data_IF_401398303659
#
_entry.id   IF_401398303659
#
_cell.length_a   1.000
_cell.length_b   1.000
_cell.length_c   1.000
_cell.angle_alpha   90.00
_cell.angle_beta   90.00
_cell.angle_gamma   90.00
#
_symmetry.space_group_name_H-M   'P 1'
#
loop_
_entity.id
_entity.type
_entity.pdbx_description
1 polymer ?
#
# COMPACT_ATOMS: atom_id res chain seq x y z
N UNK A 1 -3.63 3.74 -6.44
CA UNK A 1 -3.69 3.61 -7.97
C UNK A 1 -3.10 2.12 -8.12
N UNK A 2 -3.58 1.50 -9.00
CA UNK A 2 -3.38 0.36 -9.36
C UNK A 2 -2.44 0.29 -10.17
N UNK A 3 -0.79 -0.61 -10.12
CA UNK A 3 0.24 -0.78 -10.78
C UNK A 3 -0.39 -1.01 -12.22
N UNK A 4 -0.78 -0.33 -12.97
CA UNK A 4 -1.38 -0.61 -14.36
C UNK A 4 -0.55 0.53 -15.48
N UNK A 5 -0.48 0.11 -16.49
CA UNK A 5 -0.15 0.57 -17.62
C UNK A 5 -1.38 1.44 -18.13
N UNK A 6 -1.19 2.79 -18.30
CA UNK A 6 -2.03 3.56 -18.26
C UNK A 6 -2.66 3.28 -19.75
N UNK A 7 -1.71 2.60 -20.77
CA UNK A 7 -2.22 2.13 -22.07
C UNK A 7 -2.81 0.49 -22.23
N UNK A 8 -2.01 -0.27 -21.89
CA UNK A 8 -2.48 -1.53 -22.00
C UNK A 8 -2.89 -2.49 -21.02
N UNK A 9 -3.46 -1.67 -19.75
CA UNK A 9 -3.86 -2.10 -18.44
C UNK A 9 -2.92 -3.29 -17.75
N UNK A 10 -1.95 -3.43 -18.46
CA UNK A 10 -1.64 -4.77 -18.02
C UNK A 10 -0.34 -4.68 -16.58
N UNK A 11 -0.50 -5.27 -15.91
CA UNK A 11 0.04 -5.35 -14.46
C UNK A 11 1.70 -5.98 -15.06
N UNK A 12 1.90 -6.26 -15.75
CA UNK A 12 3.24 -7.31 -16.53
C UNK A 12 4.42 -5.67 -16.35
N UNK A 13 5.90 -5.69 -15.95
CA UNK A 13 6.60 -4.98 -16.34
C UNK A 13 5.94 -3.25 -16.48
N UNK A 14 5.64 -2.61 -15.49
CA UNK A 14 4.83 -1.68 -15.15
C UNK A 14 5.62 -0.34 -14.36
N UNK A 15 6.33 0.63 -15.20
CA UNK A 15 7.47 1.64 -14.82
C UNK A 15 6.24 2.88 -14.74
N UNK A 16 6.73 3.51 -13.64
CA UNK A 16 6.81 4.77 -12.99
C UNK A 16 7.29 6.17 -14.02
N UNK A 17 7.06 7.11 -14.83
CA UNK A 17 6.96 8.03 -15.25
C UNK A 17 7.73 9.18 -14.52
N UNK A 18 8.68 9.59 -13.71
CA UNK A 18 8.66 10.59 -12.80
C UNK A 18 8.16 12.08 -13.23
N UNK A 19 8.61 12.29 -14.19
CA UNK A 19 8.09 13.82 -15.05
C UNK A 19 6.53 13.79 -15.10
N UNK A 20 5.51 13.20 -15.20
CA UNK A 20 4.23 13.05 -15.45
C UNK A 20 3.29 12.43 -14.32
N UNK A 21 4.59 10.87 -13.38
CA UNK A 21 3.39 10.64 -12.70
C UNK A 21 2.45 9.22 -13.62
N UNK A 22 2.91 9.12 -14.70
CA UNK A 22 1.61 7.68 -15.54
C UNK A 22 2.27 6.43 -15.35
N UNK A 23 1.69 5.31 -15.25
CA UNK A 23 2.24 4.04 -15.56
C UNK A 23 2.49 3.42 -16.81
N UNK A 24 3.54 3.35 -17.15
CA UNK A 24 3.81 2.63 -18.65
C UNK A 24 4.52 1.06 -18.71
N UNK A 25 3.94 0.07 -19.37
CA UNK A 25 4.37 -0.78 -19.39
C UNK A 25 5.75 -0.91 -20.44
N UNK A 26 6.83 -1.74 -19.77
CA UNK A 26 8.30 -1.37 -20.35
C UNK A 26 8.55 -2.91 -21.06
N UNK A 27 8.68 -2.74 -22.33
CA UNK A 27 9.20 -4.25 -22.91
C UNK A 27 10.27 -4.65 -22.70
N UNK A 28 10.72 -5.94 -22.45
CA UNK A 28 11.71 -6.30 -22.64
C UNK A 28 12.41 -6.40 -23.87
N UNK A 29 13.08 -6.00 -24.78
CA UNK A 29 13.75 -5.98 -25.71
C UNK A 29 12.31 -5.87 -27.49
N UNK A 30 12.81 -4.86 -27.79
CA UNK A 30 12.29 -5.32 -29.43
C UNK A 30 10.66 -4.61 -29.78
N UNK A 31 9.80 -4.60 -29.09
CA UNK A 31 8.28 -3.88 -29.89
C UNK A 31 8.23 -2.30 -29.91
N UNK A 32 8.12 -1.76 -31.29
CA UNK A 32 7.48 -0.37 -31.47
C UNK A 32 6.35 -0.42 -30.84
N UNK A 33 6.86 0.34 -29.49
CA UNK A 33 5.87 1.86 -28.97
C UNK A 33 6.91 2.57 -28.44
N UNK A 34 7.47 3.19 -28.83
CA UNK A 34 8.28 4.20 -28.69
C UNK A 34 7.67 5.12 -28.86
N UNK A 35 7.10 5.85 -28.05
CA UNK A 35 6.99 7.11 -27.66
C UNK A 35 7.69 7.61 -27.05
N UNK A 36 8.89 8.57 -27.40
CA UNK A 36 9.91 9.01 -26.39
C UNK A 36 10.22 9.40 -25.23
N UNK A 37 10.60 7.79 -24.46
CA UNK A 37 10.93 7.85 -23.34
C UNK A 37 12.58 8.34 -23.14
N UNK A 38 12.83 9.35 -22.99
CA UNK A 38 14.11 9.87 -22.57
C UNK A 38 13.43 10.46 -21.33
N UNK A 39 12.89 9.69 -20.31
CA UNK A 39 12.16 10.05 -18.80
C UNK A 39 12.54 9.14 -17.93
N UNK A 40 13.38 9.57 -16.51
CA UNK A 40 13.61 8.53 -15.79
C UNK A 40 12.53 7.94 -15.29
N UNK A 41 12.49 6.57 -15.25
CA UNK A 41 11.54 5.30 -15.48
C UNK A 41 11.95 4.69 -13.86
N UNK A 42 11.11 4.61 -12.77
CA UNK A 42 11.21 3.97 -11.82
C UNK A 42 10.40 2.50 -11.75
N UNK A 43 11.91 1.77 -11.91
CA UNK A 43 10.86 -0.20 -12.39
C UNK A 43 9.80 -0.27 -10.89
N UNK A 44 8.58 -0.58 -11.05
CA UNK A 44 7.62 -1.18 -10.60
C UNK A 44 7.60 -2.93 -10.76
N UNK A 45 8.71 -3.54 -10.18
CA UNK A 45 8.37 -5.01 -10.63
C UNK A 45 7.34 -5.52 -9.41
N UNK A 46 6.62 -6.13 -10.25
CA UNK A 46 5.21 -7.18 -8.63
C UNK A 46 6.39 -8.34 -8.52
N UNK A 47 7.63 -8.57 -8.97
CA UNK A 47 7.64 -9.97 -8.95
C UNK A 47 9.09 -10.26 -8.35
N UNK A 48 9.98 -9.37 -8.32
CA UNK A 48 11.91 -9.36 -7.85
C UNK A 48 12.31 -8.06 -7.06
N UNK A 49 10.72 -7.32 -6.68
CA UNK A 49 11.49 -6.39 -5.45
C UNK A 49 12.85 -5.22 -5.82
N UNK A 50 13.26 -5.36 -7.73
CA UNK A 50 14.33 -4.94 -7.85
C UNK A 50 13.95 -3.42 -8.84
N UNK A 51 14.10 -2.32 -8.12
CA UNK A 51 13.86 -1.06 -8.62
C UNK A 51 15.18 -0.69 -9.39
N UNK A 52 15.18 -1.09 -10.91
CA UNK A 52 15.99 -0.82 -11.78
C UNK A 52 16.10 0.92 -12.34
N UNK A 53 16.73 1.45 -12.40
CA UNK A 53 16.26 2.70 -13.18
C UNK A 53 17.10 2.58 -14.22
N UNK A 54 15.91 2.74 -15.85
CA UNK A 54 16.55 2.73 -16.80
C UNK A 54 16.71 3.63 -17.72
N UNK A 55 17.57 4.39 -17.69
CA UNK A 55 18.11 5.76 -18.44
C UNK A 55 18.65 6.73 -17.64
N UNK A 56 20.08 6.84 -18.09
CA UNK A 56 21.07 7.34 -17.78
C UNK A 56 21.43 7.57 -15.81
N UNK A 57 22.62 7.85 -15.36
CA UNK A 57 22.87 7.85 -14.55
C UNK A 57 23.07 8.85 -13.81
N UNK A 58 21.77 9.06 -12.84
CA UNK A 58 20.92 9.41 -11.65
C UNK A 58 20.94 8.48 -10.72
N UNK A 59 21.68 8.29 -9.85
CA UNK A 59 22.06 8.02 -8.84
C UNK A 59 21.38 8.22 -7.29
N UNK A 60 20.37 9.40 -8.07
CA UNK A 60 20.14 10.57 -6.56
C UNK A 60 18.69 10.44 -5.49
N UNK A 61 18.30 9.74 -6.22
CA UNK A 61 16.61 9.78 -5.31
C UNK A 61 16.47 8.47 -4.69
N UNK A 62 16.90 8.10 -3.37
CA UNK A 62 16.40 7.40 -2.46
C UNK A 62 15.07 7.47 -2.30
N UNK A 63 14.56 9.28 -2.05
CA UNK A 63 13.27 9.35 -1.07
C UNK A 63 12.40 8.61 -2.48
N UNK A 64 12.40 9.01 -3.66
CA UNK A 64 10.96 8.07 -4.47
C UNK A 64 10.75 6.86 -4.39
N UNK A 65 12.03 5.83 -3.86
CA UNK A 65 11.49 4.30 -3.65
C UNK A 65 10.94 4.44 -2.31
N UNK A 66 11.56 5.47 -1.53
CA UNK A 66 11.31 5.27 -0.31
C UNK A 66 9.50 5.72 -0.29
N UNK A 67 8.90 6.80 -0.99
CA UNK A 67 7.20 6.70 -1.07
C UNK A 67 6.86 5.81 -1.56
N UNK A 68 7.21 5.48 -2.79
CA UNK A 68 6.41 3.90 -3.49
C UNK A 68 6.52 2.75 -2.86
N UNK A 69 7.32 2.10 -1.66
CA UNK A 69 7.23 1.65 -1.17
C UNK A 69 8.42 1.49 0.23
N UNK A 70 7.33 2.50 1.47
CA UNK A 70 7.79 2.83 2.94
C UNK A 70 8.32 1.55 3.41
N UNK A 71 9.42 1.30 4.03
CA UNK A 71 9.91 0.05 4.68
C UNK A 71 10.53 0.85 6.22
N UNK A 72 9.88 -0.34 6.88
CA UNK A 72 10.37 0.60 8.25
C UNK A 72 11.11 -1.00 9.32
N UNK A 73 12.38 -0.30 9.78
CA UNK A 73 12.85 -1.00 10.60
C UNK A 73 12.61 -1.57 11.82
N UNK A 74 12.90 -2.64 12.61
CA UNK A 74 12.18 -2.47 13.80
C UNK A 74 12.94 -1.51 14.98
N UNK A 75 13.97 -0.60 14.75
CA UNK A 75 14.42 0.31 15.56
C UNK A 75 13.47 1.67 15.75
N UNK A 76 13.22 2.14 13.98
CA UNK A 76 11.96 3.26 13.61
C UNK A 76 10.64 2.90 14.29
N UNK A 77 10.24 1.74 14.20
CA UNK A 77 8.87 1.00 15.10
C UNK A 77 8.90 1.42 16.32
N UNK A 78 9.86 1.02 16.80
CA UNK A 78 10.15 1.19 18.80
C UNK A 78 10.01 3.11 19.04
N UNK A 79 10.36 3.71 17.43
CA UNK A 79 10.71 4.59 17.92
C UNK A 79 9.37 5.71 17.35
N UNK A 80 8.44 5.09 16.95
CA UNK A 80 7.48 5.84 16.37
C UNK A 80 6.66 6.67 17.46
N UNK A 81 6.24 6.01 18.53
CA UNK A 81 5.64 6.35 19.58
C UNK A 81 6.53 6.81 20.90
N UNK A 82 7.51 7.15 20.17
CA UNK A 82 8.37 8.03 21.46
C UNK A 82 8.76 9.55 20.58
N UNK A 83 8.65 9.83 19.49
CA UNK A 83 9.02 10.92 18.61
C UNK A 83 7.87 12.11 18.14
N UNK A 84 7.49 12.51 18.75
CA UNK A 84 6.06 14.10 18.40
C UNK A 84 6.78 14.49 16.85
N UNK A 85 7.68 14.19 16.23
CA UNK A 85 8.51 15.35 15.39
C UNK A 85 7.72 15.32 14.29
N UNK A 86 7.17 16.45 13.76
CA UNK A 86 6.84 17.41 12.32
C UNK A 86 7.85 16.76 11.31
N UNK A 87 6.80 15.73 10.27
CA UNK A 87 7.26 15.33 9.02
C UNK A 87 7.19 16.41 8.47
N UNK A 88 7.56 17.07 7.17
CA UNK A 88 7.39 17.93 5.77
C UNK A 88 7.09 17.21 4.46
N UNK A 89 5.96 17.30 4.61
CA UNK A 89 5.54 16.75 2.77
C UNK A 89 6.89 18.02 1.87
N UNK A 90 6.66 17.21 0.37
CA UNK A 90 7.31 18.03 -0.48
C UNK A 90 6.68 19.14 -0.95
N UNK A 91 5.61 19.08 -0.87
CA UNK A 91 4.48 20.26 -0.82
C UNK A 91 4.72 21.52 0.25
N UNK A 92 5.91 20.92 1.24
CA UNK A 92 6.12 21.76 2.35
C UNK A 92 5.09 21.57 3.41
N UNK A 93 4.18 21.10 3.35
CA UNK A 93 3.10 21.05 4.59
C UNK A 93 3.59 20.07 5.42
N UNK A 94 3.45 20.65 6.57
CA UNK A 94 4.24 19.92 7.66
C UNK A 94 3.01 19.54 8.49
N UNK A 95 2.84 17.18 8.80
CA UNK A 95 2.36 16.60 9.12
C UNK A 95 3.01 15.57 10.27
N UNK A 96 2.02 14.84 11.28
CA UNK A 96 2.51 13.74 11.79
C UNK A 96 2.34 12.49 11.64
N UNK A 97 3.38 11.96 11.34
CA UNK A 97 3.18 10.22 10.72
C UNK A 97 2.34 9.41 11.56
N UNK A 98 1.33 8.66 11.17
CA UNK A 98 0.37 8.51 11.03
C UNK A 98 -1.14 9.14 11.37
N UNK A 99 -1.02 10.99 11.51
CA UNK A 99 -2.22 11.60 11.59
C UNK A 99 -2.04 12.70 10.29
N UNK A 100 -2.63 11.58 9.21
CA UNK A 100 -1.84 12.12 7.76
C UNK A 100 -3.87 11.91 7.55
N UNK A 101 -4.62 12.56 6.36
CA UNK A 101 -5.84 12.44 6.04
C UNK A 101 -5.83 11.44 5.13
N UNK A 102 -6.51 10.95 4.97
CA UNK A 102 -7.60 10.26 4.22
C UNK A 102 -8.43 10.57 2.92
N UNK A 103 -7.84 10.50 1.78
CA UNK A 103 -8.89 10.91 0.53
C UNK A 103 -10.43 10.49 0.76
N UNK A 104 -11.31 11.45 1.00
CA UNK A 104 -12.42 10.74 0.55
C UNK A 104 -12.58 11.08 -1.15
N UNK A 105 -13.04 9.98 -1.43
CA UNK A 105 -13.57 9.54 -3.06
C UNK A 105 -14.89 9.86 -3.24
N UNK A 106 -15.93 9.46 -2.54
CA UNK A 106 -17.17 9.63 -2.20
C UNK A 106 -17.79 9.63 -1.12
N UNK A 107 -18.53 8.41 -0.49
CA UNK A 107 -19.21 8.40 0.70
C UNK A 107 -17.97 6.81 1.48
N UNK A 108 -17.22 6.76 1.58
CA UNK A 108 -16.10 6.05 2.31
C UNK A 108 -15.26 6.60 3.54
N UNK A 109 -16.30 7.42 3.69
CA UNK A 109 -16.01 8.56 5.16
C UNK A 109 -16.37 7.47 6.81
N UNK A 110 -17.01 6.65 6.49
CA UNK A 110 -17.21 5.19 7.43
C UNK A 110 -15.81 4.44 7.85
N UNK A 111 -15.71 3.93 6.33
CA UNK A 111 -14.38 3.18 6.15
C UNK A 111 -12.93 4.03 6.85
N UNK A 112 -12.91 5.07 6.30
CA UNK A 112 -11.89 6.19 6.76
C UNK A 112 -11.89 6.17 8.53
N UNK A 113 -12.96 6.33 9.16
CA UNK A 113 -12.93 6.78 9.85
C UNK A 113 -12.20 5.16 10.85
N UNK A 114 -12.93 4.51 10.66
CA UNK A 114 -12.62 2.85 11.29
C UNK A 114 -10.79 2.76 10.61
N UNK A 115 -10.54 2.68 9.89
CA UNK A 115 -8.99 3.06 9.24
C UNK A 115 -8.36 3.44 9.96
N UNK A 116 -8.42 4.83 10.41
CA UNK A 116 -7.86 6.13 11.05
C UNK A 116 -7.58 5.61 12.41
N UNK A 117 -8.72 4.46 13.22
CA UNK A 117 -8.91 3.95 14.88
C UNK A 117 -7.81 3.43 14.73
N UNK A 118 -7.78 2.28 13.76
CA UNK A 118 -7.10 0.81 13.42
C UNK A 118 -5.78 1.53 13.20
N UNK A 119 -5.34 2.16 12.48
CA UNK A 119 -3.75 2.57 12.41
C UNK A 119 -3.23 3.55 13.60
N UNK A 120 -3.69 3.87 14.61
CA UNK A 120 -3.49 4.37 15.64
C UNK A 120 -3.49 3.49 16.53
N UNK A 121 -3.85 2.03 16.51
CA UNK A 121 -3.41 1.05 17.88
C UNK A 121 -2.14 0.66 17.69
N UNK A 122 -1.14 0.71 17.87
CA UNK A 122 0.82 0.56 18.55
C UNK A 122 0.42 -1.02 17.99
N UNK A 123 -0.31 -1.87 18.37
CA UNK A 123 -0.10 -3.42 18.47
C UNK A 123 -0.20 -3.92 16.92
N UNK A 124 -1.14 -3.04 16.86
CA UNK A 124 -1.71 -3.95 15.08
C UNK A 124 -1.13 -3.19 14.19
N UNK A 125 -0.96 -1.96 14.42
CA UNK A 125 0.12 -1.01 13.23
C UNK A 125 1.83 -1.53 13.62
N UNK A 126 2.19 -2.19 14.14
CA UNK A 126 3.76 -2.40 14.02
C UNK A 126 3.59 -3.71 13.14
N UNK A 127 2.75 -4.65 13.50
CA UNK A 127 2.49 -5.71 12.67
C UNK A 127 2.36 -5.32 11.42
N UNK A 128 1.55 -4.79 10.79
CA UNK A 128 1.32 -4.11 9.27
C UNK A 128 2.29 -3.17 8.77
N UNK A 129 2.87 -2.63 9.60
CA UNK A 129 4.31 -1.89 9.36
C UNK A 129 5.29 -2.77 8.25
N UNK A 130 5.78 -3.65 9.36
CA UNK A 130 6.60 -4.98 8.75
C UNK A 130 6.48 -6.10 8.13
N UNK A 131 6.37 -5.95 6.26
CA UNK A 131 5.58 -6.99 5.33
C UNK A 131 6.04 -8.70 6.07
N UNK A 132 7.36 -8.76 6.55
CA UNK A 132 7.71 -10.14 6.84
C UNK A 132 7.05 -10.93 7.73
N UNK A 133 5.90 -10.32 8.72
CA UNK A 133 5.14 -10.09 9.42
C UNK A 133 4.29 -11.77 9.19
N UNK A 134 3.51 -11.37 8.03
CA UNK A 134 2.34 -11.60 7.67
C UNK A 134 2.80 -12.26 5.69
N UNK A 135 3.87 -12.17 5.35
CA UNK A 135 3.87 -12.71 3.80
C UNK A 135 4.01 -14.24 3.86
N UNK A 136 4.58 -14.34 4.74
CA UNK A 136 5.15 -15.95 5.08
C UNK A 136 3.48 -17.11 5.64
N UNK A 137 3.00 -16.10 5.49
CA UNK A 137 1.61 -17.03 6.01
C UNK A 137 0.89 -17.77 4.80
N UNK A 138 0.77 -19.03 4.74
CA UNK A 138 0.07 -20.02 4.01
C UNK A 138 -1.15 -19.96 3.75
N UNK A 139 -1.66 -19.84 2.35
CA UNK A 139 -2.59 -19.21 1.78
C UNK A 139 -3.31 -20.47 1.19
N UNK A 140 -4.76 -20.71 1.01
CA UNK A 140 -5.19 -21.59 -0.09
C UNK A 140 -5.01 -20.72 -1.00
N UNK A 141 -5.24 -21.65 -2.10
CA UNK A 141 -5.27 -21.26 -3.41
C UNK A 141 -6.63 -20.90 -3.90
N UNK A 142 -6.72 -19.85 -4.43
CA UNK A 142 -7.79 -18.56 -4.61
C UNK A 142 -8.33 -17.89 -3.85
N UNK A 143 -7.31 -17.75 -2.41
CA UNK A 143 -7.85 -16.50 -1.21
C UNK A 143 -7.76 -15.35 -1.63
N UNK A 144 -8.82 -14.81 -2.12
CA UNK A 144 -9.12 -12.79 -2.22
C UNK A 144 -8.65 -12.72 -0.54
N UNK A 145 -8.96 -12.57 0.57
CA UNK A 145 -9.12 -12.24 1.49
C UNK A 145 -7.75 -11.54 2.37
N UNK A 146 -6.74 -12.13 1.62
CA UNK A 146 -5.74 -12.33 2.17
C UNK A 146 -4.96 -10.62 0.97
N UNK A 147 -5.66 -10.54 0.04
CA UNK A 147 -5.83 -8.92 -0.29
C UNK A 147 -5.90 -7.58 0.60
N UNK A 148 -6.59 -8.26 1.82
CA UNK A 148 -7.06 -6.99 2.27
C UNK A 148 -5.99 -6.60 3.53
N UNK A 149 -5.13 -7.79 3.76
CA UNK A 149 -4.03 -8.21 4.76
C UNK A 149 -3.08 -7.15 3.63
N UNK A 150 -2.86 -7.58 2.86
CA UNK A 150 -1.80 -6.80 1.57
C UNK A 150 -1.72 -5.53 2.22
N UNK A 151 -3.11 -4.98 1.50
CA UNK A 151 -3.48 -3.53 1.28
C UNK A 151 -3.80 -2.97 2.65
N UNK A 152 -3.76 -3.34 3.21
CA UNK A 152 -3.67 -2.76 4.69
C UNK A 152 -2.51 -2.58 5.31
N UNK A 153 -1.58 -3.22 4.93
CA UNK A 153 -0.35 -3.42 5.45
C UNK A 153 0.37 -1.85 4.88
N UNK A 154 -0.03 -2.25 3.04
CA UNK A 154 0.50 -0.92 2.44
C UNK A 154 -0.03 0.44 2.54
N UNK A 155 -1.37 0.20 3.03
CA UNK A 155 -2.12 1.52 3.58
C UNK A 155 -1.39 2.16 4.70
N UNK A 156 -0.72 0.93 5.67
CA UNK A 156 -0.36 1.69 7.11
C UNK A 156 0.86 1.94 7.39
N UNK A 157 1.87 1.71 6.04
CA UNK A 157 3.31 2.25 6.08
C UNK A 157 2.93 3.15 4.66
N UNK A 158 2.09 4.03 4.30
CA UNK A 158 1.58 4.78 4.17
C UNK A 158 1.63 6.09 4.43
N UNK A 159 0.53 5.33 5.25
CA UNK A 159 0.25 6.74 6.53
C UNK A 159 1.04 6.77 7.56
N UNK A 160 2.07 5.84 8.08
CA UNK A 160 2.83 6.32 9.16
C UNK A 160 4.01 6.84 8.08
N UNK A 161 4.47 6.91 6.77
CA UNK A 161 5.80 7.37 5.72
C UNK A 161 6.15 9.00 6.38
N UNK A 162 7.09 9.15 7.48
CA UNK A 162 7.70 10.60 7.51
C UNK A 162 7.95 11.38 6.43
N UNK A 163 8.23 10.79 5.11
CA UNK A 163 8.94 11.41 4.33
C UNK A 163 7.76 10.80 2.77
N UNK A 164 6.72 11.62 3.57
CA UNK A 164 5.56 11.30 2.10
C UNK A 164 5.57 13.01 0.99
N UNK A 165 5.04 12.24 0.17
CA UNK A 165 4.93 13.90 -1.14
C UNK A 165 3.82 14.91 -0.33
N UNK A 166 2.69 14.07 -0.08
CA UNK A 166 1.39 15.13 0.71
C UNK A 166 0.88 14.84 1.77
N UNK A 167 0.82 16.03 2.69
CA UNK A 167 0.11 15.39 3.60
C UNK A 167 -1.25 14.42 3.74
N UNK A 168 -1.96 13.98 2.32
CA UNK A 168 -2.68 13.29 2.71
C UNK A 168 -2.58 11.44 2.21
N UNK A 169 -3.03 10.81 1.97
CA UNK A 169 -3.34 9.34 1.37
C UNK A 169 -4.30 9.19 0.74
N UNK A 170 -4.67 8.94 -0.45
CA UNK A 170 -5.70 8.14 -1.15
C UNK A 170 -6.06 6.22 -0.47
N UNK A 171 -6.74 5.70 -0.16
CA UNK A 171 -6.88 4.64 0.30
C UNK A 171 -7.59 3.43 -0.35
N UNK A 172 -7.84 4.10 -2.11
CA UNK A 172 -8.78 3.57 -3.09
C UNK A 172 -8.19 2.40 -3.14
N UNK A 173 -6.77 1.58 -3.26
CA UNK A 173 -6.53 0.24 -3.54
C UNK A 173 -6.94 -0.68 -2.07
N UNK A 174 -7.43 0.07 -0.60
CA UNK A 174 -7.57 -0.55 0.22
C UNK A 174 -9.08 -0.76 0.05
N UNK A 175 -9.65 0.30 -0.24
CA UNK A 175 -11.24 0.22 -0.26
C UNK A 175 -12.29 -0.76 -1.53
N UNK A 176 -10.74 -0.73 -2.51
CA UNK A 176 -11.06 -1.66 -4.05
C UNK A 176 -11.01 -3.34 -3.36
N UNK A 177 -10.43 -3.58 -2.29
CA UNK A 177 -10.08 -4.65 -1.74
C UNK A 177 -11.34 -5.06 -1.01
N UNK A 178 -11.98 -4.54 0.33
CA UNK A 178 -12.69 -4.28 0.91
C UNK A 178 -13.83 -4.28 0.14
N UNK A 179 -14.15 -3.61 -1.24
CA UNK A 179 -15.39 -3.91 -2.43
C UNK A 179 -15.33 -5.21 -2.23
N UNK A 180 -14.21 -6.11 -2.76
CA UNK A 180 -14.49 -7.56 -3.84
C UNK A 180 -13.78 -8.05 -2.38
N UNK A 181 -13.90 -8.47 -1.34
CA UNK A 181 -13.78 -9.34 -0.49
C UNK A 181 -14.91 -8.97 0.69
N UNK A 182 -15.33 -7.96 0.81
CA UNK A 182 -17.10 -8.02 1.33
C UNK A 182 -17.83 -8.56 0.08
N UNK A 183 -17.95 -8.68 -1.09
CA UNK A 183 -18.75 -8.93 -2.27
C UNK A 183 -19.71 -7.67 -2.25
N UNK A 184 -19.16 -6.52 -2.28
CA UNK A 184 -19.93 -5.57 -2.78
C UNK A 184 -20.92 -5.10 -1.09
N UNK A 185 -20.97 -5.33 0.09
CA UNK A 185 -21.15 -5.19 1.12
C UNK A 185 -20.87 -3.61 1.65
N UNK A 186 -19.46 -3.24 1.30
CA UNK A 186 -18.98 -2.05 1.69
C UNK A 186 -18.43 -1.39 0.49
N UNK A 187 -19.07 -0.70 0.05
CA UNK A 187 -19.41 0.42 -1.32
C UNK A 187 -18.49 1.29 -1.09
N UNK A 188 -18.01 2.16 -2.36
CA UNK A 188 -17.33 3.67 -1.66
C UNK A 188 -18.35 4.75 -1.98
N UNK A 189 -18.79 4.09 -3.23
CA UNK A 189 -19.97 4.68 -3.63
C UNK A 189 -21.72 5.27 -2.62
N UNK A 190 -21.84 4.14 -2.09
CA UNK A 190 -23.17 4.18 -0.69
C UNK A 190 -22.12 4.25 0.62
N UNK A 191 -22.46 5.20 1.29
CA UNK A 191 -22.30 5.14 3.05
C UNK A 191 -22.40 3.98 3.55
N UNK A 192 -21.22 3.31 4.00
CA UNK A 192 -21.93 2.16 5.00
C UNK A 192 -21.60 2.49 6.64
N UNK A 193 -22.54 1.73 7.76
CA UNK A 193 -21.95 1.90 8.81
C UNK A 193 -20.59 1.75 9.34
N UNK A 194 -20.61 2.27 10.04
CA UNK A 194 -18.70 2.01 11.12
C UNK A 194 -18.49 0.97 11.65
N UNK A 195 -19.76 0.75 12.71
CA UNK A 195 -19.72 -0.33 13.44
C UNK A 195 -19.77 -2.02 12.49
N UNK A 196 -20.70 -1.65 11.71
CA UNK A 196 -20.92 -2.84 11.00
C UNK A 196 -19.12 -3.33 9.92
N UNK A 197 -18.59 -1.54 9.51
CA UNK A 197 -17.48 -2.12 8.80
C UNK A 197 -16.53 -2.79 9.77
N UNK A 198 -16.05 -2.17 11.16
CA UNK A 198 -15.22 -3.02 11.90
C UNK A 198 -15.17 -4.21 12.51
N UNK A 199 -16.52 -4.51 12.66
CA UNK A 199 -16.81 -5.86 12.69
C UNK A 199 -16.25 -6.66 11.73
N UNK A 200 -17.02 -6.47 10.48
CA UNK A 200 -16.68 -7.64 9.38
C UNK A 200 -15.01 -7.10 9.11
N UNK A 201 -14.07 -5.73 9.32
CA UNK A 201 -13.02 -5.55 9.13
C UNK A 201 -11.97 -6.40 10.08
N UNK A 202 -12.33 -6.19 10.94
CA UNK A 202 -11.34 -7.12 12.22
C UNK A 202 -11.36 -8.94 11.70
N UNK A 203 -12.91 -9.16 11.47
CA UNK A 203 -13.12 -10.49 11.44
C UNK A 203 -12.56 -11.11 10.38
N UNK A 204 -12.37 -10.19 9.03
CA UNK A 204 -11.98 -10.66 7.91
C UNK A 204 -10.34 -10.82 7.94
N UNK A 205 -10.02 -10.01 8.40
CA UNK A 205 -8.08 -9.57 8.69
C UNK A 205 -7.74 -11.17 9.89
N UNK A 206 -8.74 -10.94 10.84
CA UNK A 206 -8.33 -12.63 11.72
C UNK A 206 -8.30 -13.73 10.89
N UNK A 207 -9.12 -13.75 10.11
CA UNK A 207 -9.73 -14.85 9.01
C UNK A 207 -8.63 -15.19 8.47
N UNK A 208 -8.06 -13.96 7.37
CA UNK A 208 -7.06 -13.86 6.43
C UNK A 208 -5.87 -14.18 6.92
N UNK A 209 -5.29 -14.36 8.32
CA UNK A 209 -4.31 -13.96 9.02
C UNK A 209 -4.03 -15.74 9.46
N UNK A 210 -5.02 -15.86 9.21
CA UNK A 210 -4.63 -18.07 9.48
C UNK A 210 -5.60 -18.35 10.57
N UNK A 211 -6.39 -17.18 10.97
CA UNK A 211 -7.66 -17.31 11.89
C UNK A 211 -6.88 -18.09 13.15
N UNK A 212 -7.82 -19.12 14.02
CA UNK A 212 -7.55 -19.72 14.91
C UNK A 212 -7.13 -21.42 14.14
N UNK A 213 -6.57 -21.71 13.34
CA UNK A 213 -6.28 -22.69 12.80
C UNK A 213 -4.67 -22.61 13.35
N UNK A 214 -4.19 -24.50 14.02
CA UNK A 214 -3.23 -24.58 14.60
C UNK A 214 -2.42 -24.78 13.31
N UNK A 215 -0.82 -24.25 13.15
CA UNK A 215 -0.14 -24.70 12.47
C UNK A 215 -0.36 -26.51 12.56
N UNK A 216 -0.67 -26.94 11.51
CA UNK A 216 -0.45 -28.19 10.77
C UNK A 216 0.93 -28.36 11.45
N UNK A 217 1.06 -29.77 12.27
CA UNK A 217 2.78 -29.98 12.27
C UNK A 217 3.31 -30.64 11.04
N UNK A 218 4.40 -30.09 10.85
CA UNK A 218 5.09 -30.68 9.17
C UNK A 218 5.35 -32.33 9.82
N UNK A 219 4.17 -33.56 9.21
CA UNK A 219 4.53 -35.16 9.80
C UNK A 219 5.94 -35.32 9.17
N UNK A 220 6.95 -35.74 9.99
CA UNK A 220 8.20 -35.96 9.30
C UNK A 220 8.73 -36.80 8.16
#
# INVERSE_FOLDING_TARGET
FEKLCSISLSHINVYACLVCGKYFQGCCRGGRDTGDIQSVGVLLGNTRGTTRLLGCGWEGHQGARYVLKPTFTAQQITNLDKQAKLSRAYDGTTYLPGIVGLNNIKANDYANAVLQALSNVPPLRNYFLEEENYKSIQRPPGDIMFLLVQRFGELMRKLWNPRNFKAHVSPHEMLQAVVLCSKKNFQITKQGDGVDFLSWFLNALHSALGGTKKKKKSEW
#
